data_IF_942798766166
#
_entry.id   IF_942798766166
#
_cell.length_a   1.000
_cell.length_b   1.000
_cell.length_c   1.000
_cell.angle_alpha   90.00
_cell.angle_beta   90.00
_cell.angle_gamma   90.00
#
_symmetry.space_group_name_H-M   'P 1'
#
loop_
_entity.id
_entity.type
_entity.pdbx_description
1 polymer ?
#
# COMPACT_ATOMS: atom_id res chain seq x y z
N UNK A 1 -14.43 13.13 -3.97
CA UNK A 1 -13.23 12.80 -3.18
C UNK A 1 -13.24 14.09 -2.17
N UNK A 2 -13.03 14.06 -1.20
CA UNK A 2 -12.86 15.09 0.05
C UNK A 2 -11.64 15.36 0.51
N UNK A 3 -11.29 16.34 0.65
CA UNK A 3 -9.67 16.48 0.77
C UNK A 3 -9.33 15.67 2.20
N UNK A 4 -9.88 14.91 2.99
CA UNK A 4 -9.73 13.93 4.02
C UNK A 4 -9.28 12.59 3.13
N UNK A 5 -10.06 12.36 2.58
CA UNK A 5 -10.64 11.18 1.90
C UNK A 5 -8.87 10.67 0.85
N UNK A 6 -8.46 12.07 0.34
CA UNK A 6 -7.06 12.27 -1.03
C UNK A 6 -5.93 12.07 0.18
N UNK A 7 -5.97 12.76 1.39
CA UNK A 7 -4.42 12.98 2.55
C UNK A 7 -4.72 11.52 2.74
N UNK A 8 -5.94 10.74 3.00
CA UNK A 8 -5.92 9.08 3.52
C UNK A 8 -5.13 8.17 2.74
N UNK A 9 -5.33 8.51 1.15
CA UNK A 9 -4.74 7.62 -0.08
C UNK A 9 -3.26 8.00 0.42
N UNK A 10 -2.54 9.19 -0.07
CA UNK A 10 -1.79 9.63 -0.19
C UNK A 10 -0.24 8.54 0.76
N UNK A 11 -0.86 8.25 1.46
CA UNK A 11 -0.08 7.49 2.95
C UNK A 11 0.54 6.17 2.41
N UNK A 12 -0.25 5.31 1.74
CA UNK A 12 0.05 4.63 0.79
C UNK A 12 0.92 4.51 -0.33
N UNK A 13 0.52 4.95 -0.95
CA UNK A 13 1.47 5.41 -2.20
C UNK A 13 2.66 6.36 -1.76
N UNK A 14 2.99 7.00 -0.69
CA UNK A 14 4.44 7.33 -0.19
C UNK A 14 4.89 6.29 0.62
N UNK A 15 4.07 4.64 0.94
CA UNK A 15 4.55 3.61 1.39
C UNK A 15 5.30 2.56 0.01
N UNK A 16 4.52 2.89 -0.88
CA UNK A 16 5.02 2.28 -2.41
C UNK A 16 6.28 3.33 -3.08
N UNK A 17 5.95 4.37 -3.06
CA UNK A 17 7.10 5.15 -3.00
C UNK A 17 8.29 4.99 -2.63
N UNK A 18 8.37 4.84 -0.99
CA UNK A 18 9.43 4.49 -0.41
C UNK A 18 10.33 3.31 -0.78
N UNK A 19 9.28 2.17 -0.99
CA UNK A 19 9.77 0.73 -1.26
C UNK A 19 10.63 0.30 -2.84
N UNK A 20 10.37 1.12 -3.69
CA UNK A 20 10.53 1.45 -4.73
C UNK A 20 11.95 2.41 -4.62
N UNK A 21 11.97 3.83 -4.15
CA UNK A 21 13.05 4.18 -3.89
C UNK A 21 13.74 3.66 -3.33
N UNK A 22 13.81 3.18 -1.93
CA UNK A 22 14.97 2.03 -1.49
C UNK A 22 15.83 1.03 -1.96
N UNK A 23 14.63 0.44 -2.95
CA UNK A 23 15.12 -0.70 -3.70
C UNK A 23 15.94 0.06 -4.45
N UNK A 24 15.75 1.20 -5.71
CA UNK A 24 16.82 1.96 -6.49
C UNK A 24 17.94 2.02 -6.23
N UNK A 25 17.64 2.88 -4.85
CA UNK A 25 19.07 3.50 -3.95
C UNK A 25 19.51 2.45 -3.12
N UNK A 26 19.23 0.78 -3.35
CA UNK A 26 20.02 0.30 -2.89
C UNK A 26 20.57 -0.87 -3.93
N UNK A 27 20.22 -0.94 -4.99
CA UNK A 27 21.15 -1.09 -6.51
C UNK A 27 21.45 -0.01 -6.98
N UNK A 28 21.64 1.15 -6.47
CA UNK A 28 22.39 2.67 -6.98
C UNK A 28 23.55 2.44 -6.65
N UNK A 29 23.41 2.46 -5.04
CA UNK A 29 24.46 3.28 -4.28
C UNK A 29 24.94 2.30 -2.93
N UNK A 30 23.95 1.30 -3.05
CA UNK A 30 24.34 -0.35 -1.73
C UNK A 30 23.28 0.19 -1.00
N UNK A 31 23.14 -1.18 -0.09
CA UNK A 31 22.56 -1.61 1.25
C UNK A 31 22.89 -0.49 2.27
N UNK A 32 21.67 0.24 2.98
CA UNK A 32 22.96 0.76 4.29
C UNK A 32 23.39 -0.03 5.26
N UNK A 33 24.10 0.17 5.87
CA UNK A 33 24.86 -0.36 7.12
C UNK A 33 24.51 0.03 8.38
N UNK A 34 23.58 0.91 8.54
CA UNK A 34 22.61 1.21 9.52
C UNK A 34 21.35 0.23 9.71
N UNK A 35 21.15 -0.37 11.06
CA UNK A 35 20.14 -1.29 11.26
C UNK A 35 18.55 -0.68 10.76
N UNK A 36 18.42 0.58 11.43
CA UNK A 36 17.09 1.09 11.01
C UNK A 36 16.62 1.69 9.75
N UNK A 37 17.29 1.81 9.00
CA UNK A 37 16.44 2.12 7.27
C UNK A 37 16.35 0.76 7.11
N UNK A 38 17.06 -0.29 7.19
CA UNK A 38 16.81 -1.47 7.02
C UNK A 38 15.48 -2.16 7.17
N UNK A 39 15.28 -2.03 8.55
CA UNK A 39 13.93 -2.45 9.58
C UNK A 39 12.85 -1.90 8.95
N UNK A 40 12.58 0.03 8.99
CA UNK A 40 11.68 0.40 8.45
C UNK A 40 11.45 -0.02 6.92
N UNK A 41 12.41 -0.67 5.91
CA UNK A 41 12.08 -0.79 4.41
C UNK A 41 11.39 -1.86 4.59
N UNK A 42 12.07 -2.80 5.19
CA UNK A 42 11.53 -4.09 5.15
C UNK A 42 9.66 -4.38 5.91
N UNK A 43 9.66 -3.34 6.86
CA UNK A 43 8.47 -3.22 7.92
C UNK A 43 7.76 -3.06 6.94
N UNK A 44 8.03 -1.98 6.34
CA UNK A 44 6.45 -0.99 5.14
C UNK A 44 7.00 -2.32 3.69
N UNK A 45 7.71 -3.20 3.55
CA UNK A 45 7.56 -4.04 2.53
C UNK A 45 6.47 -5.05 2.76
N UNK A 46 6.65 -5.59 3.72
CA UNK A 46 5.23 -6.40 4.71
C UNK A 46 4.12 -5.79 4.76
N UNK A 47 4.17 -4.79 5.04
CA UNK A 47 2.59 -4.07 5.24
C UNK A 47 2.16 -3.06 4.15
N UNK A 48 2.84 -3.07 2.76
CA UNK A 48 2.58 -2.64 1.85
C UNK A 48 2.02 -3.97 0.62
N UNK A 49 2.47 -5.12 1.10
CA UNK A 49 2.43 -6.24 0.62
C UNK A 49 1.75 -7.09 0.73
N UNK A 50 2.00 -8.27 1.72
CA UNK A 50 1.05 -9.06 2.82
C UNK A 50 0.55 -8.36 3.21
N UNK A 51 0.61 -6.69 4.05
CA UNK A 51 -0.37 -6.20 5.00
C UNK A 51 -1.65 -5.73 4.32
N UNK A 52 -1.13 -5.38 2.41
CA UNK A 52 -2.20 -5.01 1.63
C UNK A 52 -3.19 -6.28 1.38
N UNK A 53 -2.29 -7.70 1.16
CA UNK A 53 -3.23 -8.64 0.59
C UNK A 53 -4.00 -9.34 1.40
N UNK A 54 -4.03 -9.22 3.04
CA UNK A 54 -4.64 -10.16 3.86
C UNK A 54 -5.97 -9.43 3.74
N UNK A 55 -5.87 -7.66 3.44
CA UNK A 55 -7.18 -7.15 3.42
C UNK A 55 -8.64 -7.56 2.34
N UNK A 56 -7.50 -8.16 1.11
CA UNK A 56 -8.97 -8.40 0.34
C UNK A 56 -9.71 -9.18 0.34
N UNK A 57 -9.96 -9.76 1.07
CA UNK A 57 -11.36 -10.58 1.74
C UNK A 57 -12.38 -9.94 2.46
N UNK A 58 -11.86 -8.95 3.15
CA UNK A 58 -12.66 -7.95 3.53
C UNK A 58 -12.78 -6.70 2.81
N UNK A 59 -12.19 -6.39 1.59
CA UNK A 59 -12.43 -4.77 0.70
C UNK A 59 -13.60 -5.97 -0.56
N UNK A 60 -13.70 -7.20 -0.83
CA UNK A 60 -14.23 -8.10 -1.73
C UNK A 60 -15.72 -7.85 -1.43
N UNK A 61 -16.55 -7.92 -0.48
CA UNK A 61 -18.17 -7.65 0.08
C UNK A 61 -18.35 -6.35 -0.64
N UNK A 62 -17.68 -5.00 0.06
CA UNK A 62 -17.82 -4.17 0.27
C UNK A 62 -17.65 -3.60 -1.64
N UNK A 63 -16.85 -3.89 -2.31
CA UNK A 63 -16.97 -3.80 -3.50
C UNK A 63 -17.26 -3.70 -4.60
N UNK A 64 -18.05 -4.70 -4.18
CA UNK A 64 -19.42 -6.04 -5.01
C UNK A 64 -20.73 -4.62 -4.42
N UNK A 65 -21.09 -4.55 -3.35
CA UNK A 65 -22.20 -3.29 -3.12
C UNK A 65 -22.10 -1.92 -3.66
N UNK A 66 -20.70 -1.63 -4.13
CA UNK A 66 -20.33 -0.73 -4.69
C UNK A 66 -20.53 -0.90 -6.64
N UNK A 67 -20.46 -1.59 -6.63
CA UNK A 67 -20.71 -1.83 -8.12
C UNK A 67 -18.81 -2.23 -8.89
N UNK A 68 -17.81 -2.53 -7.92
CA UNK A 68 -16.79 -2.45 -8.43
C UNK A 68 -16.07 -4.02 -8.60
N UNK A 69 -15.57 -4.37 -10.01
CA UNK A 69 -15.46 -5.63 -10.29
C UNK A 69 -14.28 -6.50 -9.59
N UNK A 70 -14.21 -7.41 -9.41
CA UNK A 70 -13.04 -8.32 -8.71
C UNK A 70 -11.54 -8.21 -8.67
N UNK A 71 -11.28 -8.02 -10.13
CA UNK A 71 -9.65 -7.25 -10.39
C UNK A 71 -9.41 -6.22 -9.77
N UNK A 72 -10.53 -4.94 -10.20
CA UNK A 72 -10.46 -3.61 -9.53
C UNK A 72 -10.37 -3.75 -8.15
N UNK A 73 -11.18 -4.30 -7.30
CA UNK A 73 -10.87 -4.51 -6.15
C UNK A 73 -9.97 -4.86 -5.60
N UNK A 74 -9.27 -5.79 -5.95
CA UNK A 74 -8.27 -6.52 -5.62
C UNK A 74 -6.70 -5.63 -5.87
N UNK A 75 -7.02 -4.96 -6.84
CA UNK A 75 -6.17 -3.73 -7.76
C UNK A 75 -6.14 -2.38 -6.68
N UNK A 76 -7.06 -2.26 -6.11
CA UNK A 76 -7.04 -0.68 -5.58
C UNK A 76 -6.97 -1.63 -3.75
N UNK A 77 -6.92 -2.39 -3.38
CA UNK A 77 -6.53 -2.62 -2.30
C UNK A 77 -5.29 -3.20 -2.06
N UNK A 78 -4.35 -3.45 -3.04
CA UNK A 78 -3.03 -3.24 -3.21
C UNK A 78 -2.61 -1.84 -2.98
N UNK A 79 -2.96 -1.02 -4.04
CA UNK A 79 -2.71 0.11 -3.76
C UNK A 79 -2.69 1.03 -3.11
N UNK A 80 -4.12 0.69 -2.80
CA UNK A 80 -4.59 1.66 -1.06
C UNK A 80 -4.20 1.18 -0.09
N UNK A 81 -4.70 -0.50 0.23
CA UNK A 81 -4.95 -0.80 1.58
C UNK A 81 -6.15 -0.27 2.09
N UNK A 82 -6.47 -0.65 3.38
CA UNK A 82 -7.78 0.25 3.58
C UNK A 82 -8.20 1.54 3.32
N UNK A 83 -6.81 2.17 3.38
CA UNK A 83 -7.72 3.66 2.99
C UNK A 83 -8.54 4.36 1.67
N UNK A 84 -9.09 3.15 0.94
CA UNK A 84 -9.95 3.02 -0.20
C UNK A 84 -11.24 2.40 0.45
N UNK A 85 -11.44 0.99 0.90
CA UNK A 85 -12.58 0.20 0.92
C UNK A 85 -12.98 0.73 2.46
N UNK A 86 -12.41 1.38 3.00
CA UNK A 86 -13.55 1.71 4.32
C UNK A 86 -13.91 3.14 4.03
N UNK A 87 -13.93 3.62 3.13
CA UNK A 87 -14.59 4.78 2.76
C UNK A 87 -15.15 4.69 1.10
N UNK A 88 -15.57 3.69 0.73
CA UNK A 88 -16.63 3.14 -0.08
C UNK A 88 -18.11 3.70 0.52
#
# INVERSE_FOLDING_TARGET
MTPRRRAARIVPLAGWAYLVGGAVWAAAVGVPEARLPRLLWWADAVLSTAGHAVQIPLALPRARTAGIGRPAAVGLTMLYGATWWRQL
#
